data_IF_991656215735
#
_entry.id   IF_991656215735
#
_cell.length_a   1.000
_cell.length_b   1.000
_cell.length_c   1.000
_cell.angle_alpha   90.00
_cell.angle_beta   90.00
_cell.angle_gamma   90.00
#
_symmetry.space_group_name_H-M   'P 1'
#
loop_
_entity.id
_entity.type
_entity.pdbx_description
1 polymer ?
#
# COMPACT_ATOMS: atom_id res chain seq x y z
N UNK A 1 -15.73 -13.75 -4.01
CA UNK A 1 -17.03 -12.43 -3.46
C UNK A 1 -18.35 -12.46 -3.66
N UNK A 2 -18.62 -11.58 -4.96
CA UNK A 2 -20.12 -11.24 -5.63
C UNK A 2 -20.55 -12.63 -5.77
N UNK A 3 -20.36 -13.55 -6.11
CA UNK A 3 -21.23 -14.93 -6.23
C UNK A 3 -22.06 -15.62 -5.07
N UNK A 4 -21.11 -14.97 -4.37
CA UNK A 4 -21.36 -15.56 -2.60
C UNK A 4 -22.53 -14.33 -1.75
N UNK A 5 -21.74 -13.15 -1.94
CA UNK A 5 -22.33 -11.84 -0.85
C UNK A 5 -23.84 -11.50 -1.17
N UNK A 6 -24.52 -11.78 -2.70
CA UNK A 6 -25.48 -11.22 -3.20
C UNK A 6 -26.91 -11.88 -2.35
N UNK A 7 -26.61 -13.15 -1.98
CA UNK A 7 -27.73 -13.63 -1.32
C UNK A 7 -27.69 -13.21 0.57
N UNK A 8 -26.88 -12.64 1.10
CA UNK A 8 -26.33 -11.95 2.40
C UNK A 8 -27.25 -10.89 2.50
N UNK A 9 -28.26 -11.07 3.57
CA UNK A 9 -29.29 -9.81 3.95
C UNK A 9 -28.51 -9.57 5.28
N UNK A 10 -27.42 -10.19 6.02
CA UNK A 10 -27.11 -9.09 7.12
C UNK A 10 -25.85 -9.43 7.02
N UNK A 11 -25.46 -8.43 7.85
CA UNK A 11 -23.64 -7.77 7.73
C UNK A 11 -22.81 -9.34 8.53
N UNK A 12 -22.23 -9.58 7.77
CA UNK A 12 -21.63 -10.91 7.94
C UNK A 12 -19.70 -10.59 7.54
N UNK A 13 -18.77 -10.93 8.40
CA UNK A 13 -17.50 -11.25 8.06
C UNK A 13 -17.23 -12.56 7.51
N UNK A 14 -16.60 -12.31 6.32
CA UNK A 14 -15.95 -13.62 6.01
C UNK A 14 -14.56 -13.39 4.94
N UNK A 15 -14.19 -14.76 4.94
CA UNK A 15 -12.94 -14.95 4.47
C UNK A 15 -13.22 -16.21 3.19
N UNK A 16 -12.68 -15.01 2.16
CA UNK A 16 -12.45 -16.28 0.80
C UNK A 16 -10.98 -16.76 0.62
N UNK A 17 -11.29 -18.09 0.96
CA UNK A 17 -9.91 -18.88 0.31
C UNK A 17 -9.81 -19.25 -0.94
N UNK A 18 -8.95 -18.23 -1.81
CA UNK A 18 -8.47 -19.33 -3.17
C UNK A 18 -7.52 -20.13 -3.87
N UNK A 19 -7.64 -21.11 -3.87
CA UNK A 19 -6.35 -21.96 -3.73
C UNK A 19 -6.62 -22.59 -5.71
N UNK A 20 -6.45 -21.38 -6.59
CA UNK A 20 -6.27 -22.31 -8.04
C UNK A 20 -5.04 -22.99 -8.47
N UNK A 21 -5.03 -23.02 -9.89
CA UNK A 21 -3.53 -23.71 -10.10
C UNK A 21 -2.27 -23.22 -10.51
N UNK A 22 -2.35 -22.18 -10.42
CA UNK A 22 -1.33 -21.12 -10.30
C UNK A 22 -1.00 -19.84 -9.05
N UNK A 23 -2.00 -19.34 -8.75
CA UNK A 23 -1.81 -18.58 -7.29
C UNK A 23 -2.85 -19.08 -6.34
N UNK A 24 -2.58 -18.13 -5.64
CA UNK A 24 -3.61 -18.18 -3.91
C UNK A 24 -3.38 -16.66 -3.32
N UNK A 25 -4.77 -17.12 -3.36
CA UNK A 25 -5.52 -15.83 -3.06
C UNK A 25 -6.14 -15.79 -1.47
N UNK A 26 -6.18 -15.00 -0.81
CA UNK A 26 -7.25 -14.55 0.58
C UNK A 26 -7.36 -13.49 0.81
N UNK A 27 -8.92 -13.25 0.99
CA UNK A 27 -9.65 -11.86 1.12
C UNK A 27 -10.37 -12.24 2.48
N UNK A 28 -10.09 -10.89 3.31
CA UNK A 28 -11.05 -10.61 4.55
C UNK A 28 -11.73 -9.80 3.87
N UNK A 29 -13.47 -9.95 3.75
CA UNK A 29 -14.49 -8.90 3.61
C UNK A 29 -15.93 -8.89 4.60
N UNK A 30 -15.88 -7.82 4.41
CA UNK A 30 -17.93 -7.79 4.65
C UNK A 30 -18.88 -7.72 4.33
N UNK A 31 -20.09 -8.68 3.91
CA UNK A 31 -21.01 -8.52 3.34
C UNK A 31 -21.97 -8.18 4.29
N UNK A 32 -22.94 -7.46 2.94
CA UNK A 32 -24.54 -7.08 3.76
C UNK A 32 -25.29 -6.07 3.21
N UNK A 33 -26.95 -6.29 2.85
CA UNK A 33 -27.23 -4.87 2.06
C UNK A 33 -27.16 -4.30 0.75
N UNK A 34 -26.37 -6.04 0.13
CA UNK A 34 -26.01 -5.55 -1.00
C UNK A 34 -24.35 -4.71 -1.27
N UNK A 35 -24.09 -4.60 -0.36
CA UNK A 35 -22.64 -4.31 0.26
C UNK A 35 -21.55 -5.31 0.08
N UNK A 36 -20.41 -5.14 -0.48
CA UNK A 36 -19.69 -6.05 -0.69
C UNK A 36 -17.98 -5.39 -0.58
N UNK A 37 -17.98 -5.39 1.20
CA UNK A 37 -16.34 -4.31 1.13
C UNK A 37 -15.49 -5.39 1.35
N UNK A 38 -14.48 -5.02 1.20
CA UNK A 38 -12.91 -5.60 0.99
C UNK A 38 -12.42 -5.01 2.14
N UNK A 39 -11.90 -5.89 3.40
CA UNK A 39 -11.31 -5.51 4.50
C UNK A 39 -9.89 -5.42 4.66
N UNK A 40 -9.39 -6.51 4.00
CA UNK A 40 -7.72 -6.53 3.54
C UNK A 40 -7.77 -8.36 2.70
N UNK A 41 -6.57 -8.11 1.58
CA UNK A 41 -5.91 -8.89 0.72
C UNK A 41 -5.20 -9.20 0.84
N UNK A 42 -4.57 -10.49 0.41
CA UNK A 42 -3.52 -10.80 0.59
C UNK A 42 -3.09 -12.15 -0.34
N UNK A 43 -2.03 -12.74 -0.97
CA UNK A 43 -1.62 -14.15 -1.52
C UNK A 43 -0.37 -13.87 -2.10
N UNK A 44 -0.58 -15.45 -2.94
CA UNK A 44 0.89 -15.67 -3.60
C UNK A 44 0.47 -16.13 -4.87
N UNK A 45 0.89 -14.83 -6.15
CA UNK A 45 0.81 -15.14 -7.42
C UNK A 45 1.84 -16.27 -7.86
N UNK A 46 2.45 -16.55 -7.20
CA UNK A 46 2.87 -18.20 -7.67
C UNK A 46 3.01 -19.23 -7.20
N UNK A 47 1.92 -19.43 -5.93
CA UNK A 47 1.84 -20.83 -5.16
C UNK A 47 0.22 -21.44 -6.02
N UNK A 48 0.02 -22.57 -6.26
CA UNK A 48 -1.11 -23.16 -6.28
C UNK A 48 -1.01 -25.09 -6.99
N UNK A 49 -2.04 -25.13 -7.39
CA UNK A 49 -2.22 -26.91 -7.75
C UNK A 49 -1.17 -27.01 -8.91
N UNK A 50 -0.33 -26.25 -9.35
CA UNK A 50 0.70 -26.75 -10.63
C UNK A 50 1.90 -26.98 -9.70
N UNK A 51 2.24 -26.27 -8.52
CA UNK A 51 3.29 -26.36 -7.80
C UNK A 51 3.27 -27.89 -7.38
N UNK A 52 1.71 -28.71 -6.46
CA UNK A 52 1.77 -29.61 -5.76
C UNK A 52 1.95 -30.38 -7.08
N UNK A 53 1.37 -30.40 -8.56
CA UNK A 53 1.92 -30.92 -9.58
C UNK A 53 2.99 -31.36 -9.56
N UNK A 54 4.21 -30.27 -9.36
CA UNK A 54 5.64 -30.41 -9.67
C UNK A 54 6.35 -31.55 -8.20
N UNK A 55 5.75 -31.31 -7.38
CA UNK A 55 6.18 -32.41 -6.48
C UNK A 55 6.17 -33.93 -6.88
N UNK A 56 4.44 -33.91 -7.42
CA UNK A 56 4.77 -35.34 -7.88
C UNK A 56 5.43 -35.84 -9.07
N UNK A 57 5.64 -34.76 -9.99
CA UNK A 57 6.55 -35.26 -10.94
C UNK A 57 7.85 -35.40 -10.62
N UNK A 58 8.38 -34.56 -9.81
CA UNK A 58 9.73 -34.44 -8.97
C UNK A 58 10.02 -35.73 -8.55
N UNK A 59 8.93 -36.05 -7.11
CA UNK A 59 8.80 -37.64 -6.98
C UNK A 59 8.90 -38.51 -8.10
N UNK A 60 7.97 -39.07 -8.87
CA UNK A 60 8.15 -39.73 -9.71
C UNK A 60 8.74 -39.83 -10.52
N UNK A 61 9.91 -39.09 -11.42
CA UNK A 61 11.25 -39.33 -12.04
C UNK A 61 12.27 -39.14 -11.46
N UNK A 62 12.08 -38.99 -10.27
CA UNK A 62 13.18 -39.38 -9.29
C UNK A 62 13.44 -40.87 -8.87
N UNK A 63 12.56 -41.61 -8.64
CA UNK A 63 11.96 -43.07 -8.18
C UNK A 63 12.03 -43.37 -9.91
N UNK A 64 11.59 -43.17 -10.69
CA UNK A 64 11.96 -43.70 -12.16
C UNK A 64 13.61 -43.81 -12.76
N UNK A 65 14.65 -42.79 -11.87
CA UNK A 65 16.27 -42.33 -11.95
C UNK A 65 16.95 -43.36 -11.22
N UNK A 66 16.09 -43.30 -10.02
CA UNK A 66 16.54 -44.71 -9.04
C UNK A 66 16.49 -46.02 -9.78
N UNK A 67 15.78 -46.24 -10.45
CA UNK A 67 15.59 -47.54 -10.75
C UNK A 67 15.92 -48.17 -12.18
N UNK A 68 15.87 -47.08 -13.21
CA UNK A 68 16.26 -47.45 -14.17
C UNK A 68 17.72 -46.55 -14.91
N UNK A 69 17.89 -45.67 -13.75
CA UNK A 69 19.05 -44.80 -14.18
C UNK A 69 18.68 -43.65 -15.37
N UNK A 70 17.71 -43.10 -15.58
CA UNK A 70 17.23 -42.57 -16.98
C UNK A 70 16.57 -41.39 -15.72
N UNK A 71 16.71 -40.03 -16.74
CA UNK A 71 15.87 -38.97 -16.07
C UNK A 71 15.14 -38.53 -17.26
N UNK A 72 13.69 -38.80 -16.58
CA UNK A 72 12.82 -38.16 -17.35
C UNK A 72 12.48 -37.19 -18.01
N UNK A 73 12.84 -36.09 -17.11
CA UNK A 73 12.85 -34.31 -16.88
C UNK A 73 13.51 -34.00 -18.00
N UNK A 74 14.53 -35.08 -18.76
CA UNK A 74 15.49 -34.44 -20.04
C UNK A 74 14.58 -34.63 -21.19
N UNK A 75 13.12 -35.25 -21.48
CA UNK A 75 13.31 -35.62 -22.43
C UNK A 75 11.31 -35.29 -22.06
N UNK A 76 11.25 -34.35 -23.18
CA UNK A 76 10.30 -33.29 -23.30
C UNK A 76 8.80 -34.50 -23.74
N UNK A 77 9.02 -35.57 -24.40
CA UNK A 77 7.77 -36.28 -24.67
C UNK A 77 7.22 -36.92 -23.12
N UNK A 78 8.00 -37.52 -22.55
CA UNK A 78 7.86 -38.00 -21.16
C UNK A 78 7.70 -36.93 -19.76
N UNK A 79 8.48 -36.08 -19.85
CA UNK A 79 8.06 -34.64 -18.99
C UNK A 79 6.73 -34.52 -19.34
N UNK A 80 6.13 -34.25 -20.54
CA UNK A 80 4.54 -33.76 -20.84
C UNK A 80 3.44 -35.09 -20.08
N UNK A 81 3.46 -36.54 -20.31
CA UNK A 81 2.88 -37.07 -19.68
C UNK A 81 3.11 -37.35 -18.50
N UNK A 82 4.34 -37.13 -17.82
CA UNK A 82 4.51 -37.11 -16.56
C UNK A 82 3.31 -35.68 -16.02
N UNK A 83 3.57 -34.82 -16.22
CA UNK A 83 2.51 -33.68 -15.95
C UNK A 83 1.09 -33.91 -15.93
N UNK A 84 0.65 -34.17 -16.71
CA UNK A 84 -0.64 -35.13 -16.99
C UNK A 84 -1.08 -36.52 -15.95
N UNK A 85 -0.11 -36.78 -15.81
CA UNK A 85 -0.38 -38.18 -14.84
C UNK A 85 -0.72 -37.52 -13.57
N UNK A 86 0.65 -36.83 -13.09
CA UNK A 86 0.79 -36.13 -11.61
C UNK A 86 -0.41 -35.59 -11.20
N UNK A 87 -1.36 -34.43 -11.99
CA UNK A 87 -2.34 -33.69 -12.07
C UNK A 87 -3.59 -34.65 -12.31
N UNK A 88 -3.51 -35.77 -13.21
CA UNK A 88 -4.77 -36.97 -12.87
C UNK A 88 -4.30 -37.22 -11.60
N UNK A 89 -3.34 -37.78 -11.06
CA UNK A 89 -2.76 -38.42 -9.77
C UNK A 89 -3.47 -37.73 -8.56
N UNK A 90 -3.39 -36.09 -8.66
CA UNK A 90 -3.11 -34.84 -7.75
C UNK A 90 -5.04 -35.04 -7.41
N UNK A 91 -5.77 -34.90 -8.61
CA UNK A 91 -7.19 -35.22 -8.43
C UNK A 91 -8.04 -36.38 -8.05
N UNK A 92 -7.44 -36.83 -8.35
CA UNK A 92 -7.69 -38.82 -7.89
C UNK A 92 -7.84 -38.65 -6.27
N UNK A 93 -6.32 -38.69 -5.99
CA UNK A 93 -6.49 -38.47 -4.43
C UNK A 93 -7.05 -37.37 -3.21
N UNK A 94 -7.49 -36.58 -4.09
CA UNK A 94 -8.60 -35.64 -3.49
C UNK A 94 -10.06 -36.46 -3.08
N UNK A 95 -10.45 -37.22 -3.57
CA UNK A 95 -11.20 -38.41 -3.21
C UNK A 95 -10.83 -39.71 -2.76
N UNK A 96 -9.68 -40.16 -3.36
CA UNK A 96 -9.02 -42.01 -2.64
C UNK A 96 -8.15 -41.71 -2.18
N UNK A 97 -7.67 -42.74 -1.37
CA UNK A 97 -6.97 -42.61 -0.49
C UNK A 97 -5.71 -43.10 -1.20
N UNK A 98 -5.56 -43.69 -2.06
CA UNK A 98 -4.60 -44.20 -2.90
C UNK A 98 -4.75 -44.24 -4.38
N UNK A 99 -3.89 -43.90 -5.64
CA UNK A 99 -4.31 -43.44 -7.05
C UNK A 99 -2.63 -44.50 -7.41
N UNK A 100 -3.08 -45.32 -8.66
CA UNK A 100 -1.91 -45.71 -9.77
C UNK A 100 -1.20 -45.00 -10.69
N UNK A 101 -0.10 -44.46 -10.91
CA UNK A 101 0.38 -43.90 -11.85
C UNK A 101 0.97 -44.91 -13.17
N UNK A 102 0.53 -45.12 -13.94
CA UNK A 102 0.54 -45.96 -15.27
C UNK A 102 1.16 -45.36 -16.27
N UNK A 103 2.20 -45.15 -17.06
CA UNK A 103 2.34 -44.92 -17.84
C UNK A 103 3.23 -45.63 -18.82
N UNK A 104 2.86 -46.59 -19.66
CA UNK A 104 3.75 -47.80 -20.59
C UNK A 104 4.32 -46.61 -21.27
N UNK A 105 5.87 -47.46 -21.74
CA UNK A 105 6.59 -46.80 -22.92
C UNK A 105 6.90 -45.37 -22.67
N UNK A 106 7.29 -45.29 -21.33
CA UNK A 106 7.48 -43.80 -20.96
C UNK A 106 8.58 -43.29 -21.64
N UNK A 107 9.83 -44.54 -22.13
CA UNK A 107 11.19 -43.90 -22.40
C UNK A 107 11.67 -44.89 -22.70
N UNK A 108 13.09 -45.63 -23.68
CA UNK A 108 13.58 -46.19 -24.03
C UNK A 108 14.94 -46.42 -24.15
N UNK A 109 15.45 -47.42 -23.43
CA UNK A 109 17.06 -47.62 -23.48
C UNK A 109 17.55 -49.07 -24.69
N UNK A 110 18.96 -49.17 -24.23
CA UNK A 110 19.59 -50.17 -25.20
C UNK A 110 18.96 -51.23 -24.98
N UNK A 111 18.15 -51.64 -23.71
CA UNK A 111 17.54 -53.32 -23.12
C UNK A 111 15.94 -53.13 -23.64
N UNK A 112 15.33 -52.16 -23.99
CA UNK A 112 14.22 -51.99 -24.89
C UNK A 112 13.23 -51.09 -23.90
N UNK A 113 12.09 -51.10 -24.78
CA UNK A 113 10.75 -50.05 -23.58
C UNK A 113 10.87 -49.89 -22.45
N UNK A 114 11.26 -48.88 -21.28
CA UNK A 114 10.51 -48.89 -20.30
C UNK A 114 9.44 -48.12 -19.71
N UNK A 115 8.91 -48.35 -18.46
CA UNK A 115 7.31 -48.13 -17.90
C UNK A 115 7.53 -47.73 -16.80
N UNK A 116 6.68 -47.02 -16.20
CA UNK A 116 6.61 -46.37 -15.02
C UNK A 116 5.48 -46.55 -14.76
N UNK A 117 5.33 -47.40 -13.74
CA UNK A 117 4.58 -48.13 -12.61
C UNK A 117 4.37 -48.19 -11.11
N UNK A 118 3.68 -46.45 -10.33
CA UNK A 118 4.13 -46.47 -9.34
C UNK A 118 2.54 -45.87 -8.55
N UNK A 119 2.77 -46.86 -7.28
CA UNK A 119 1.21 -46.47 -6.13
C UNK A 119 1.90 -45.32 -5.48
N UNK A 120 1.02 -44.01 -5.18
CA UNK A 120 1.13 -43.09 -4.43
C UNK A 120 -0.34 -43.38 -3.23
N UNK A 121 -0.02 -42.78 -2.23
CA UNK A 121 -1.38 -43.13 -1.06
C UNK A 121 -1.17 -41.53 -1.23
N UNK A 122 -2.88 -41.21 -0.59
CA UNK A 122 -2.85 -39.69 -0.25
C UNK A 122 -1.83 -38.90 1.11
N UNK A 123 -1.53 -39.74 2.07
CA UNK A 123 -0.46 -39.18 2.86
C UNK A 123 1.10 -39.08 2.44
N UNK A 124 1.46 -40.21 1.00
CA UNK A 124 2.39 -39.78 0.55
C UNK A 124 2.68 -38.29 0.44
N UNK A 125 1.35 -38.21 -1.01
CA UNK A 125 1.11 -36.77 -1.49
C UNK A 125 0.87 -35.80 -0.40
N UNK A 126 0.19 -35.94 0.08
CA UNK A 126 0.39 -34.71 1.21
C UNK A 126 1.66 -34.44 1.98
N UNK A 127 2.37 -35.11 2.17
CA UNK A 127 3.82 -35.17 2.66
C UNK A 127 4.89 -34.27 2.02
N UNK A 128 4.33 -34.63 0.68
CA UNK A 128 4.90 -33.72 -0.38
C UNK A 128 4.46 -31.96 -0.17
N UNK A 129 3.69 -32.07 0.12
CA UNK A 129 3.03 -30.40 -0.16
C UNK A 129 2.82 -30.02 0.87
N UNK A 130 3.35 -30.28 2.21
CA UNK A 130 2.80 -29.54 3.84
C UNK A 130 3.17 -28.22 3.49
N UNK A 131 4.48 -28.35 3.17
CA UNK A 131 5.16 -27.16 3.16
C UNK A 131 4.57 -25.69 2.47
N UNK A 132 4.00 -26.46 1.44
CA UNK A 132 3.37 -24.96 0.55
C UNK A 132 2.16 -24.72 0.62
N UNK A 133 1.16 -25.73 1.66
CA UNK A 133 0.33 -25.43 2.36
C UNK A 133 0.36 -24.67 3.77
N UNK A 134 1.04 -25.04 4.74
CA UNK A 134 1.58 -24.46 5.60
C UNK A 134 1.71 -22.74 5.09
N UNK A 135 2.52 -22.45 3.52
CA UNK A 135 2.86 -21.18 3.26
C UNK A 135 1.40 -20.70 3.24
N UNK A 136 0.23 -21.15 3.00
CA UNK A 136 -1.26 -20.49 2.72
C UNK A 136 -1.46 -20.48 3.56
N UNK A 137 -1.07 -21.19 5.05
CA UNK A 137 -1.81 -20.36 6.38
C UNK A 137 -1.04 -19.32 6.91
N UNK A 138 -0.06 -19.12 6.87
CA UNK A 138 0.79 -17.91 6.92
C UNK A 138 0.33 -16.76 6.34
N UNK A 139 -0.25 -16.53 5.22
CA UNK A 139 -0.88 -15.36 4.42
C UNK A 139 -1.93 -15.73 4.85
N UNK A 140 -2.54 -16.37 5.52
CA UNK A 140 -3.75 -16.48 5.94
C UNK A 140 -3.81 -15.49 7.19
N UNK A 141 -2.88 -15.93 7.99
CA UNK A 141 -2.25 -15.34 9.39
C UNK A 141 -2.31 -13.69 9.36
N UNK A 142 -1.46 -13.39 8.07
CA UNK A 142 -1.06 -12.08 7.60
C UNK A 142 -2.34 -11.06 7.22
N UNK A 143 -3.25 -11.74 6.38
CA UNK A 143 -4.36 -10.90 5.94
C UNK A 143 -5.42 -10.84 7.17
N UNK A 144 -5.89 -11.81 7.75
CA UNK A 144 -6.49 -11.49 9.17
C UNK A 144 -6.19 -10.42 9.90
N UNK A 145 -4.99 -10.08 10.34
CA UNK A 145 -4.11 -9.22 11.13
C UNK A 145 -4.65 -8.19 10.68
N UNK A 146 -4.10 -8.23 9.06
CA UNK A 146 -4.19 -6.64 8.23
C UNK A 146 -5.85 -5.97 7.83
N UNK A 147 -6.59 -6.87 8.45
CA UNK A 147 -8.30 -6.74 8.87
C UNK A 147 -8.57 -6.09 9.59
N UNK A 148 -7.55 -6.02 11.19
CA UNK A 148 -7.63 -5.89 12.00
C UNK A 148 -8.83 -6.50 13.21
N UNK A 149 -9.65 -8.10 12.56
CA UNK A 149 -10.35 -8.33 12.89
C UNK A 149 -9.74 -9.82 13.92
N UNK A 150 -10.28 -10.04 14.87
CA UNK A 150 -10.33 -11.39 15.54
C UNK A 150 -10.75 -12.47 14.93
N UNK A 151 -10.10 -13.81 14.83
CA UNK A 151 -11.00 -15.10 13.83
C UNK A 151 -12.00 -15.49 13.90
N UNK A 152 -12.58 -14.93 15.40
CA UNK A 152 -14.04 -15.46 16.30
C UNK A 152 -14.57 -14.59 15.54
N UNK A 153 -14.54 -13.18 14.95
CA UNK A 153 -15.32 -12.29 14.20
C UNK A 153 -16.02 -12.88 13.31
N UNK A 154 -15.01 -13.86 12.40
CA UNK A 154 -15.29 -14.38 10.41
C UNK A 154 -16.30 -15.62 10.99
N UNK A 155 -17.40 -15.15 10.60
CA UNK A 155 -18.41 -16.26 10.29
C UNK A 155 -18.23 -17.19 9.19
N UNK A 156 -17.88 -17.00 8.14
CA UNK A 156 -17.38 -17.93 7.78
C UNK A 156 -16.67 -18.08 6.14
N UNK A 157 -16.04 -19.10 6.11
CA UNK A 157 -14.83 -19.42 5.49
C UNK A 157 -15.37 -20.05 4.12
N UNK A 158 -14.99 -19.28 3.20
CA UNK A 158 -15.45 -19.94 1.61
C UNK A 158 -14.52 -20.23 0.88
N UNK A 159 -14.38 -21.35 0.32
CA UNK A 159 -13.20 -22.41 -0.60
C UNK A 159 -13.94 -21.73 -1.98
N UNK A 160 -12.78 -21.45 -2.61
CA UNK A 160 -12.78 -21.12 -3.97
C UNK A 160 -11.10 -22.00 -4.50
N UNK A 161 -11.72 -21.91 -6.09
CA UNK A 161 -10.38 -22.55 -6.98
C UNK A 161 -10.04 -24.29 -7.00
N UNK A 162 -9.89 -25.11 -7.49
CA UNK A 162 -9.83 -26.55 -7.82
C UNK A 162 -9.28 -27.03 -6.81
N UNK A 163 -8.04 -26.32 -6.30
CA UNK A 163 -6.63 -27.10 -5.46
C UNK A 163 -7.10 -27.30 -4.18
N UNK A 164 -8.41 -26.29 -3.88
CA UNK A 164 -8.90 -26.52 -2.29
C UNK A 164 -9.61 -27.83 -1.94
N UNK A 165 -9.76 -28.64 -3.44
CA UNK A 165 -10.03 -30.32 -2.86
C UNK A 165 -9.22 -31.49 -2.33
N UNK A 166 -7.89 -30.50 -1.97
CA UNK A 166 -6.83 -31.42 -1.69
C UNK A 166 -7.33 -31.51 -0.01
N UNK A 167 -7.26 -32.76 0.67
CA UNK A 167 -7.87 -32.66 1.98
C UNK A 167 -6.97 -32.23 2.66
N UNK A 168 -6.03 -32.14 2.77
CA UNK A 168 -4.96 -31.36 3.65
C UNK A 168 -4.90 -29.78 3.63
N UNK A 169 -5.37 -29.05 2.27
CA UNK A 169 -5.80 -27.83 2.54
C UNK A 169 -7.23 -27.39 3.37
N UNK A 170 -7.79 -28.56 3.00
CA UNK A 170 -9.35 -28.37 3.75
C UNK A 170 -9.03 -28.31 5.57
N UNK A 171 -8.34 -29.05 5.72
CA UNK A 171 -7.73 -29.84 6.78
C UNK A 171 -7.31 -28.15 7.87
N UNK A 172 -6.30 -28.06 7.42
CA UNK A 172 -5.26 -27.06 7.65
C UNK A 172 -5.72 -25.73 7.96
N UNK A 173 -6.82 -24.99 6.91
CA UNK A 173 -7.37 -24.26 7.06
C UNK A 173 -8.59 -24.31 7.86
N UNK A 174 -9.27 -25.28 8.32
CA UNK A 174 -10.26 -25.58 9.39
C UNK A 174 -9.59 -25.84 10.27
N UNK A 175 -8.32 -25.82 10.69
CA UNK A 175 -7.74 -26.23 11.93
C UNK A 175 -7.37 -24.92 12.18
N UNK A 176 -6.83 -23.88 11.53
CA UNK A 176 -6.51 -22.44 11.73
C UNK A 176 -7.33 -21.37 12.17
N UNK A 177 -8.88 -21.53 11.54
CA UNK A 177 -10.42 -20.74 11.69
C UNK A 177 -11.06 -21.70 13.27
N UNK A 178 -10.88 -23.09 13.26
CA UNK A 178 -11.65 -23.67 14.57
C UNK A 178 -13.14 -23.67 13.56
N UNK A 179 -13.51 -23.47 13.17
CA UNK A 179 -15.04 -23.38 12.33
C UNK A 179 -14.72 -24.34 10.95
N UNK A 180 -16.31 -24.19 10.52
CA UNK A 180 -16.23 -25.41 9.42
C UNK A 180 -15.88 -24.42 8.46
N UNK A 181 -15.91 -25.05 7.34
CA UNK A 181 -15.41 -24.27 5.61
C UNK A 181 -16.96 -24.22 5.35
N UNK A 182 -17.16 -23.36 4.72
CA UNK A 182 -18.74 -22.93 3.47
C UNK A 182 -18.38 -23.70 2.29
N UNK A 183 -18.83 -25.24 2.10
CA UNK A 183 -19.00 -25.71 0.64
C UNK A 183 -20.04 -25.39 -0.41
N UNK A 184 -20.89 -24.23 -0.22
CA UNK A 184 -22.07 -23.98 -0.69
C UNK A 184 -22.00 -23.75 -1.92
N UNK A 185 -20.50 -22.82 -2.41
CA UNK A 185 -20.61 -22.72 -4.23
C UNK A 185 -19.02 -23.50 -4.68
N UNK A 186 -19.66 -23.72 -5.58
CA UNK A 186 -18.86 -24.60 -6.73
C UNK A 186 -17.70 -23.88 -6.97
N UNK A 187 -16.01 -24.54 -6.06
CA UNK A 187 -15.21 -23.56 -6.49
C UNK A 187 -14.39 -23.64 -8.03
N UNK A 188 -14.93 -24.25 -9.03
CA UNK A 188 -15.11 -24.49 -10.46
C UNK A 188 -15.61 -23.16 -11.13
N UNK A 189 -16.58 -23.17 -10.87
CA UNK A 189 -17.63 -22.18 -11.18
C UNK A 189 -17.43 -20.83 -10.86
N UNK A 190 -17.11 -20.44 -9.81
CA UNK A 190 -17.56 -19.41 -8.92
C UNK A 190 -17.27 -18.06 -9.02
N UNK A 191 -15.79 -18.21 -9.72
CA UNK A 191 -15.27 -16.82 -10.35
C UNK A 191 -15.46 -16.44 -11.72
N UNK A 192 -16.34 -17.30 -12.75
CA UNK A 192 -17.14 -16.85 -13.76
C UNK A 192 -18.18 -16.42 -13.48
N UNK A 193 -18.77 -16.98 -12.60
CA UNK A 193 -20.43 -16.25 -11.94
C UNK A 193 -20.15 -15.07 -11.56
N UNK A 194 -19.07 -14.88 -11.13
CA UNK A 194 -18.47 -13.61 -10.30
C UNK A 194 -18.27 -12.07 -10.81
N UNK A 195 -17.46 -13.07 -12.53
CA UNK A 195 -16.87 -12.36 -13.56
C UNK A 195 -18.07 -11.84 -14.19
N UNK A 196 -19.69 -12.68 -14.36
CA UNK A 196 -20.34 -12.22 -15.22
C UNK A 196 -21.28 -11.00 -14.53
N UNK A 197 -21.46 -11.39 -13.04
CA UNK A 197 -22.27 -10.10 -12.11
C UNK A 197 -21.29 -8.61 -12.28
N UNK A 198 -20.27 -8.96 -12.19
CA UNK A 198 -19.84 -7.62 -12.12
C UNK A 198 -19.71 -6.80 -13.73
N UNK A 199 -19.49 -7.57 -14.61
CA UNK A 199 -20.15 -7.15 -16.07
C UNK A 199 -21.61 -6.69 -16.17
N UNK A 200 -22.64 -7.70 -15.84
CA UNK A 200 -23.64 -6.79 -15.51
C UNK A 200 -23.87 -5.39 -14.59
N UNK A 201 -23.25 -5.71 -13.97
CA UNK A 201 -22.97 -4.03 -12.79
C UNK A 201 -22.49 -3.27 -13.48
N UNK A 202 -21.06 -3.42 -14.34
CA UNK A 202 -20.56 -2.22 -15.01
C UNK A 202 -21.74 -1.74 -16.34
N UNK A 203 -22.54 -2.93 -16.97
CA UNK A 203 -23.32 -2.22 -17.69
C UNK A 203 -25.09 -1.41 -17.25
N UNK A 204 -24.60 -1.60 -16.05
CA UNK A 204 -25.77 -1.15 -15.43
C UNK A 204 -27.00 -1.87 -15.22
N UNK A 205 -26.75 -3.05 -15.88
CA UNK A 205 -28.14 -3.72 -15.50
C UNK A 205 -28.13 -4.76 -14.00
N UNK A 206 -26.89 -4.54 -13.44
CA UNK A 206 -27.60 -5.35 -11.99
C UNK A 206 -27.41 -3.74 -11.26
N UNK A 207 -28.17 -3.42 -10.47
CA UNK A 207 -28.21 -1.74 -10.13
C UNK A 207 -27.24 -1.92 -8.05
N UNK A 208 -27.90 -3.14 -7.58
CA UNK A 208 -28.50 -2.97 -6.16
C UNK A 208 -26.59 -4.05 -5.70
N UNK A 209 -26.11 -3.98 -5.82
CA UNK A 209 -24.47 -4.64 -5.86
C UNK A 209 -23.38 -3.55 -6.11
N UNK A 210 -22.91 -2.75 -5.11
CA UNK A 210 -21.47 -2.57 -4.66
C UNK A 210 -20.44 -3.23 -4.26
N UNK A 211 -19.55 -3.51 -4.81
CA UNK A 211 -18.12 -4.10 -4.51
C UNK A 211 -17.15 -2.73 -4.17
N UNK A 212 -16.81 -2.80 -2.91
CA UNK A 212 -16.02 -1.85 -2.30
C UNK A 212 -14.19 -2.45 -2.08
N UNK A 213 -13.22 -1.85 -2.86
CA UNK A 213 -12.46 -2.60 -3.22
C UNK A 213 -11.11 -1.58 -1.83
N UNK A 214 -9.90 -1.87 -1.55
CA UNK A 214 -8.72 -1.59 -1.16
C UNK A 214 -7.40 -1.11 -1.75
N UNK A 215 -6.99 0.09 -1.49
CA UNK A 215 -5.42 -0.11 -1.99
C UNK A 215 -4.48 -1.02 -1.21
N UNK A 216 -3.48 -1.62 -2.38
CA UNK A 216 -2.61 -2.63 -1.78
C UNK A 216 -1.68 -1.71 -1.23
N UNK A 217 -1.19 -1.05 -1.34
CA UNK A 217 0.10 -0.16 -0.71
C UNK A 217 -0.52 1.45 -0.47
N UNK A 218 0.06 2.10 0.11
CA UNK A 218 0.09 3.64 0.70
C UNK A 218 0.42 4.45 -0.84
N UNK A 219 0.02 5.34 -0.86
CA UNK A 219 0.43 6.01 -1.81
C UNK A 219 0.59 8.02 -1.77
N UNK A 220 1.79 8.38 -2.26
CA UNK A 220 1.70 9.38 -1.55
C UNK A 220 2.61 10.41 -2.71
N UNK A 221 3.59 11.03 -1.98
CA UNK A 221 4.59 12.15 -3.31
C UNK A 221 5.19 12.41 -2.28
N UNK A 222 6.69 12.65 -2.80
CA UNK A 222 7.67 12.95 -2.60
C UNK A 222 7.86 14.51 -1.86
N UNK A 223 8.18 14.64 -0.95
CA UNK A 223 8.73 15.82 -0.56
C UNK A 223 9.90 16.54 0.39
N UNK A 224 10.22 17.45 0.37
CA UNK A 224 11.29 18.10 0.93
C UNK A 224 12.74 16.93 2.16
N UNK A 225 13.37 16.95 0.98
CA UNK A 225 14.09 15.97 2.37
C UNK A 225 14.55 14.32 1.24
N UNK A 226 13.28 14.46 -0.06
CA UNK A 226 13.15 13.15 -0.72
C UNK A 226 12.11 12.14 0.67
N UNK A 227 11.30 12.60 1.19
CA UNK A 227 10.42 12.26 2.04
C UNK A 227 9.18 11.10 1.65
N UNK A 228 8.82 10.42 1.76
CA UNK A 228 7.61 9.68 1.22
C UNK A 228 6.23 10.48 1.91
N UNK A 229 5.63 11.40 1.45
CA UNK A 229 4.62 12.05 2.20
C UNK A 229 3.26 11.39 1.68
N UNK A 230 2.52 10.43 2.80
CA UNK A 230 0.91 9.46 2.53
C UNK A 230 0.18 10.31 2.76
N UNK A 231 -0.69 10.19 1.27
CA UNK A 231 -2.12 10.86 1.65
C UNK A 231 -3.23 9.44 1.55
N UNK A 232 -2.75 8.49 1.13
CA UNK A 232 -3.90 7.68 1.17
C UNK A 232 -3.00 6.04 1.56
N UNK A 233 -3.34 5.86 2.77
CA UNK A 233 -2.73 4.63 3.44
C UNK A 233 -3.62 3.51 2.77
N UNK A 234 -2.41 2.46 2.81
CA UNK A 234 -2.76 1.08 2.15
C UNK A 234 -4.15 0.67 3.22
N UNK A 235 -5.29 -0.20 2.59
CA UNK A 235 -6.32 -1.00 2.78
C UNK A 235 -7.21 0.53 2.59
N UNK A 236 -7.11 1.63 2.20
CA UNK A 236 -7.98 2.21 2.14
C UNK A 236 -9.09 2.11 0.95
N UNK A 237 -10.50 1.89 1.46
CA UNK A 237 -11.41 1.63 0.39
C UNK A 237 -11.45 2.48 -0.62
N UNK A 238 -11.78 2.06 -1.61
CA UNK A 238 -11.96 2.63 -3.12
C UNK A 238 -13.48 2.59 -3.76
N UNK A 239 -13.94 3.64 -4.22
CA UNK A 239 -13.46 5.10 -4.82
C UNK A 239 -12.93 6.02 -3.39
N UNK A 240 -11.87 6.68 -3.58
CA UNK A 240 -11.23 7.78 -2.31
C UNK A 240 -10.54 8.80 -2.99
N UNK A 241 -10.82 9.77 -2.59
CA UNK A 241 -10.34 10.84 -3.28
C UNK A 241 -10.06 11.92 -1.39
N UNK A 242 -8.83 12.00 -1.92
CA UNK A 242 -8.19 12.67 -0.57
C UNK A 242 -7.00 14.27 -1.38
N UNK A 243 -7.23 15.10 -0.20
CA UNK A 243 -6.23 16.46 -0.81
C UNK A 243 -5.60 16.71 0.47
N UNK A 244 -4.51 17.14 0.01
CA UNK A 244 -3.93 18.04 1.29
C UNK A 244 -2.66 19.76 0.33
N UNK A 245 -2.67 19.92 1.15
CA UNK A 245 -2.04 21.65 0.53
C UNK A 245 -0.60 21.18 1.22
N UNK A 246 0.21 22.09 0.24
CA UNK A 246 1.56 21.81 -0.02
C UNK A 246 2.39 23.08 0.00
N UNK A 247 3.84 23.72 -0.15
CA UNK A 247 3.91 24.87 -0.17
C UNK A 247 5.24 24.38 -1.55
N UNK A 248 5.76 25.89 -1.71
CA UNK A 248 7.38 25.89 -2.15
C UNK A 248 8.52 25.59 -0.99
N UNK A 249 9.65 24.64 -1.51
CA UNK A 249 10.85 24.97 -1.10
C UNK A 249 11.66 25.89 -0.62
N UNK A 250 11.84 26.69 -2.10
CA UNK A 250 12.33 28.03 -2.48
C UNK A 250 12.27 29.40 -2.54
N UNK A 251 12.68 30.44 -2.76
CA UNK A 251 11.95 31.43 -3.04
C UNK A 251 11.60 31.70 -4.38
N UNK A 252 11.01 32.31 -4.51
CA UNK A 252 10.65 32.88 -5.67
C UNK A 252 10.74 31.60 -6.95
N UNK A 253 10.23 30.55 -6.16
CA UNK A 253 10.10 29.20 -7.32
C UNK A 253 9.15 29.05 -7.73
N UNK A 254 9.55 29.40 -9.26
CA UNK A 254 7.95 29.76 -10.46
C UNK A 254 7.42 28.33 -11.20
N UNK A 255 7.86 26.96 -10.22
CA UNK A 255 7.17 25.57 -10.48
C UNK A 255 7.65 24.59 -9.54
N UNK A 256 6.67 23.57 -9.55
CA UNK A 256 6.68 22.72 -8.15
C UNK A 256 6.58 21.12 -9.20
N UNK A 257 7.36 20.27 -9.10
CA UNK A 257 7.47 18.78 -9.56
C UNK A 257 6.66 17.73 -8.56
N UNK A 258 5.44 17.47 -8.76
CA UNK A 258 4.92 16.87 -8.09
C UNK A 258 5.36 15.21 -8.56
N UNK A 259 6.32 14.17 -7.41
CA UNK A 259 6.35 12.72 -8.02
C UNK A 259 5.64 11.97 -7.19
N UNK A 260 4.41 11.18 -7.99
CA UNK A 260 3.80 10.64 -7.30
C UNK A 260 4.51 8.92 -6.95
N UNK A 261 4.00 8.47 -5.75
CA UNK A 261 4.76 7.07 -5.57
C UNK A 261 3.91 6.57 -4.55
N UNK A 262 4.14 5.14 -4.46
CA UNK A 262 3.52 3.45 -4.15
C UNK A 262 3.94 3.29 -3.60
N UNK A 263 4.15 2.55 -2.02
CA UNK A 263 5.24 1.75 -1.32
C UNK A 263 4.48 2.12 -0.11
N UNK A 264 5.68 1.42 1.17
CA UNK A 264 5.32 1.43 2.33
C UNK A 264 6.60 2.22 3.12
N UNK A 265 7.59 2.17 2.72
CA UNK A 265 9.36 3.33 2.96
C UNK A 265 9.04 4.81 3.49
N UNK A 266 9.69 5.09 4.09
CA UNK A 266 9.39 6.13 4.51
C UNK A 266 10.46 7.57 3.41
N UNK A 267 11.26 6.98 2.59
CA UNK A 267 11.99 7.69 1.40
C UNK A 267 10.94 7.33 0.44
N UNK A 268 11.35 8.30 -0.78
CA UNK A 268 10.38 8.22 -2.30
C UNK A 268 11.90 7.29 -2.93
N UNK A 269 12.57 7.30 -2.94
CA UNK A 269 13.52 6.39 -3.74
C UNK A 269 13.71 5.17 -2.89
N UNK A 270 12.93 4.79 -2.12
CA UNK A 270 12.67 3.38 -1.52
C UNK A 270 11.28 2.68 -2.51
N UNK A 271 10.36 3.71 -2.89
CA UNK A 271 8.89 3.14 -2.88
C UNK A 271 9.37 2.90 -4.16
N UNK A 272 7.66 2.81 -5.10
CA UNK A 272 7.32 2.77 -6.82
C UNK A 272 7.37 3.69 -7.29
N UNK A 273 8.07 4.81 -8.15
CA UNK A 273 7.58 5.99 -8.82
C UNK A 273 6.48 5.57 -9.71
N UNK A 274 4.98 6.45 -9.78
CA UNK A 274 4.06 6.25 -10.49
C UNK A 274 4.10 7.11 -11.60
N UNK A 275 4.64 7.87 -11.37
CA UNK A 275 5.14 9.10 -12.18
C UNK A 275 5.15 10.66 -11.90
N UNK A 276 6.14 11.85 -12.90
CA UNK A 276 6.03 13.06 -12.51
C UNK A 276 5.42 13.91 -13.19
N UNK A 277 5.00 14.94 -12.51
CA UNK A 277 4.93 16.08 -13.82
C UNK A 277 5.15 17.48 -13.17
N UNK A 278 5.61 18.44 -13.48
CA UNK A 278 5.14 19.96 -13.23
C UNK A 278 3.88 20.63 -13.66
N UNK A 279 3.85 21.37 -11.98
CA UNK A 279 2.80 22.50 -11.76
C UNK A 279 3.62 23.75 -12.06
N UNK A 280 3.64 24.44 -13.51
CA UNK A 280 4.49 25.44 -13.92
C UNK A 280 3.56 26.54 -13.66
N UNK A 281 4.43 27.73 -13.73
CA UNK A 281 3.95 29.49 -13.58
C UNK A 281 2.85 29.93 -12.63
N UNK A 282 3.41 29.30 -11.34
CA UNK A 282 3.46 29.31 -9.61
C UNK A 282 3.55 30.62 -9.61
N UNK A 283 3.23 31.90 -9.14
CA UNK A 283 3.86 32.94 -8.84
C UNK A 283 4.60 33.33 -7.89
N UNK A 284 5.77 34.07 -8.30
CA UNK A 284 6.66 34.62 -7.29
C UNK A 284 6.39 34.79 -6.09
N UNK A 285 6.97 34.12 -5.18
CA UNK A 285 6.56 34.72 -3.32
C UNK A 285 7.81 33.62 -2.47
N UNK A 286 7.66 33.99 -1.50
CA UNK A 286 8.69 33.50 -0.78
C UNK A 286 8.42 32.36 -0.15
N UNK A 287 9.49 31.48 -0.05
CA UNK A 287 9.49 29.88 0.14
C UNK A 287 7.87 29.62 1.51
N UNK A 288 7.54 28.81 1.12
CA UNK A 288 6.16 28.27 2.26
C UNK A 288 5.12 29.21 2.53
N UNK A 289 4.88 30.43 1.46
CA UNK A 289 3.67 31.01 1.01
C UNK A 289 2.87 30.59 0.23
N UNK A 290 3.28 29.97 -1.55
CA UNK A 290 2.42 29.23 -2.32
C UNK A 290 1.22 28.30 -1.67
N UNK A 291 0.27 27.71 -2.14
CA UNK A 291 -0.42 26.73 -1.61
C UNK A 291 -0.64 26.43 -2.55
N UNK A 292 -0.45 25.22 -2.74
CA UNK A 292 -0.37 24.27 -3.89
C UNK A 292 -1.37 22.92 -3.40
N UNK A 293 -2.48 23.32 -3.72
CA UNK A 293 -3.28 21.71 -3.51
C UNK A 293 -3.08 20.54 -4.29
N UNK A 294 -2.51 19.56 -3.83
CA UNK A 294 -2.40 17.90 -4.34
C UNK A 294 -3.74 16.86 -3.92
N UNK A 295 -4.05 16.33 -4.79
CA UNK A 295 -5.60 15.77 -5.12
C UNK A 295 -4.74 14.27 -5.32
N UNK A 296 -5.16 13.31 -4.91
CA UNK A 296 -5.36 11.74 -5.11
C UNK A 296 -6.69 11.25 -5.28
N UNK A 297 -7.49 10.80 -6.41
CA UNK A 297 -8.53 10.55 -6.56
C UNK A 297 -8.07 9.45 -7.59
N UNK A 298 -9.20 7.96 -6.96
CA UNK A 298 -9.42 6.81 -6.85
C UNK A 298 -10.44 6.40 -7.67
N UNK A 299 -10.62 6.14 -8.90
CA UNK A 299 -11.85 6.07 -8.86
C UNK A 299 -12.68 4.25 -8.63
N UNK A 300 -13.57 3.93 -8.88
CA UNK A 300 -14.38 2.43 -8.51
C UNK A 300 -13.66 1.52 -9.49
N UNK A 301 -12.55 1.89 -10.39
CA UNK A 301 -12.20 0.72 -11.52
C UNK A 301 -10.54 1.11 -10.90
N UNK A 302 -10.36 1.24 -9.74
CA UNK A 302 -8.90 1.50 -9.21
C UNK A 302 -7.82 2.59 -10.26
N UNK A 303 -8.47 3.23 -11.21
CA UNK A 303 -8.28 4.31 -12.22
C UNK A 303 -7.75 5.29 -11.05
N UNK A 304 -6.29 5.37 -11.22
CA UNK A 304 -5.73 6.73 -10.19
C UNK A 304 -5.80 7.61 -10.91
N UNK A 305 -5.76 9.19 -10.51
CA UNK A 305 -5.43 10.81 -10.60
C UNK A 305 -5.40 11.40 -10.00
N UNK A 306 -4.25 11.99 -10.06
CA UNK A 306 -3.20 12.53 -9.51
C UNK A 306 -2.97 14.51 -10.42
N UNK A 307 -3.85 15.49 -8.90
CA UNK A 307 -3.59 16.80 -9.77
C UNK A 307 -3.15 17.45 -8.57
N UNK A 308 -2.24 18.23 -9.26
CA UNK A 308 -1.68 19.50 -8.75
C UNK A 308 -2.55 20.92 -9.23
N UNK A 309 -2.88 21.65 -8.12
CA UNK A 309 -3.53 23.25 -8.28
C UNK A 309 -2.99 24.13 -7.26
N UNK A 310 -2.60 25.10 -8.01
CA UNK A 310 -2.02 27.09 -7.42
C UNK A 310 -3.44 27.26 -6.60
N UNK A 311 -3.71 27.32 -5.59
CA UNK A 311 -4.51 28.44 -5.06
C UNK A 311 -4.59 29.62 -5.56
N UNK A 312 -3.77 30.34 -5.17
CA UNK A 312 -3.91 31.83 -5.49
C UNK A 312 -4.18 31.53 -7.34
N UNK A 313 -3.52 31.05 -8.51
CA UNK A 313 -3.66 31.46 -10.04
C UNK A 313 -5.33 30.49 -10.65
N UNK A 314 -5.29 29.50 -9.40
CA UNK A 314 -6.37 28.42 -10.41
C UNK A 314 -5.32 27.71 -11.01
N UNK A 315 -4.59 27.67 -11.40
CA UNK A 315 -3.69 26.70 -12.55
C UNK A 315 -3.78 25.19 -11.77
N UNK A 316 -3.48 24.61 -12.68
CA UNK A 316 -4.20 23.21 -12.59
C UNK A 316 -3.26 22.03 -13.22
N UNK A 317 -2.58 21.34 -13.32
CA UNK A 317 -2.35 19.92 -13.60
C UNK A 317 -2.39 18.30 -13.35
N UNK A 318 -2.59 17.66 -14.20
CA UNK A 318 -2.90 16.58 -13.71
C UNK A 318 -2.15 15.39 -14.44
N UNK A 319 -2.12 14.29 -14.26
CA UNK A 319 -1.62 12.68 -14.24
C UNK A 319 -2.43 12.02 -13.70
N UNK A 320 -2.81 11.04 -15.39
CA UNK A 320 -4.14 10.44 -15.12
C UNK A 320 -3.10 8.73 -15.38
N UNK A 321 -3.19 7.46 -14.45
CA UNK A 321 -2.24 6.34 -13.96
C UNK A 321 -3.17 5.20 -14.13
N UNK A 322 -3.48 4.99 -15.12
CA UNK A 322 -4.61 3.62 -15.94
C UNK A 322 -3.65 2.26 -15.63
N UNK A 323 -4.51 1.62 -15.32
CA UNK A 323 -3.83 -0.22 -14.54
C UNK A 323 -3.06 -0.28 -13.40
N UNK A 324 -2.68 -1.52 -13.08
CA UNK A 324 -1.77 -1.73 -12.03
C UNK A 324 -0.85 -0.68 -12.05
N UNK A 325 0.05 -0.36 -11.07
CA UNK A 325 1.47 0.28 -11.43
C UNK A 325 2.49 -0.69 -11.96
N UNK A 326 2.22 -2.08 -12.51
CA UNK A 326 2.80 -2.59 -12.63
C UNK A 326 3.45 -3.67 -12.12
N UNK A 327 3.33 -3.65 -10.51
CA UNK A 327 3.70 -4.26 -9.74
C UNK A 327 2.69 -5.62 -8.81
N UNK A 328 3.56 -6.56 -9.19
CA UNK A 328 2.67 -8.05 -9.08
C UNK A 328 3.08 -8.07 -7.57
N UNK A 329 1.99 -9.50 -7.32
CA UNK A 329 2.32 -9.09 -6.10
C UNK A 329 3.32 -9.85 -4.97
N UNK A 330 4.09 -10.39 -5.69
CA UNK A 330 5.48 -11.03 -4.79
C UNK A 330 6.01 -9.10 -4.37
N UNK A 331 6.15 -8.57 -5.91
CA UNK A 331 6.63 -6.95 -5.55
C UNK A 331 5.63 -6.32 -4.64
N UNK A 332 4.71 -6.40 -4.19
CA UNK A 332 3.87 -5.89 -3.38
C UNK A 332 4.31 -6.02 -2.06
N UNK A 333 4.51 -7.54 -1.70
CA UNK A 333 4.82 -8.43 -0.90
C UNK A 333 6.30 -8.16 -0.04
N UNK A 334 7.16 -8.16 -1.15
CA UNK A 334 8.49 -7.44 -0.90
C UNK A 334 8.93 -6.30 -0.86
N UNK A 335 7.88 -5.24 -0.88
CA UNK A 335 8.21 -3.63 -0.55
C UNK A 335 7.18 -3.83 1.22
N UNK A 336 6.39 -4.38 1.19
CA UNK A 336 5.67 -4.48 2.96
C UNK A 336 7.09 -5.20 3.88
N UNK A 337 7.43 -6.43 3.29
CA UNK A 337 8.19 -6.65 3.76
C UNK A 337 9.68 -6.08 4.38
N UNK A 338 10.08 -5.18 3.27
CA UNK A 338 11.08 -4.63 3.59
C UNK A 338 11.16 -3.02 4.32
N UNK A 339 9.87 -2.69 4.26
CA UNK A 339 9.40 -1.45 4.78
C UNK A 339 9.37 -1.86 6.41
N UNK A 340 8.78 -3.13 6.84
CA UNK A 340 8.89 -3.75 8.15
C UNK A 340 10.39 -3.75 8.55
N UNK A 341 10.91 -4.63 8.04
CA UNK A 341 13.13 -4.38 7.99
C UNK A 341 13.65 -3.15 8.52
N UNK A 342 13.53 -2.34 7.38
CA UNK A 342 13.80 -0.77 7.72
C UNK A 342 12.68 0.22 8.41
N UNK A 343 12.10 -0.22 9.04
CA UNK A 343 11.05 0.69 9.89
C UNK A 343 11.75 1.39 10.62
N UNK A 344 12.64 0.84 11.51
CA UNK A 344 13.52 1.75 13.01
C UNK A 344 14.33 2.67 12.06
N UNK A 345 15.33 1.99 11.00
CA UNK A 345 16.24 2.72 10.64
C UNK A 345 15.34 3.89 9.96
N UNK A 346 14.36 3.95 9.39
CA UNK A 346 13.84 4.63 8.22
C UNK A 346 13.07 6.15 9.07
N UNK A 347 12.33 5.39 10.27
CA UNK A 347 12.13 6.60 11.02
C UNK A 347 13.16 7.06 11.89
N UNK A 348 14.20 6.23 12.31
CA UNK A 348 15.40 7.47 12.72
C UNK A 348 16.03 8.54 11.86
N UNK A 349 16.25 8.33 10.41
CA UNK A 349 16.45 8.62 9.21
C UNK A 349 15.35 9.92 8.77
N UNK A 350 13.95 9.49 8.84
CA UNK A 350 12.90 10.51 8.12
C UNK A 350 13.03 11.53 9.31
N UNK A 351 13.02 11.38 11.18
CA UNK A 351 13.12 12.14 12.04
C UNK A 351 14.16 13.43 11.97
N UNK A 352 15.25 12.89 11.27
CA UNK A 352 16.62 13.82 11.43
C UNK A 352 16.50 14.68 10.26
N UNK A 353 15.68 13.98 9.07
CA UNK A 353 15.45 15.06 7.77
C UNK A 353 14.45 16.15 8.24
N UNK A 354 13.45 15.62 9.33
CA UNK A 354 12.17 16.98 9.46
C UNK A 354 12.70 17.71 10.49
N UNK A 355 13.96 17.25 11.38
CA UNK A 355 14.54 17.85 12.17
C UNK A 355 15.23 19.61 11.44
N UNK A 356 16.25 18.31 10.14
CA UNK A 356 16.77 19.48 9.41
C UNK A 356 15.35 20.65 8.52
N UNK A 357 14.85 20.11 8.54
CA UNK A 357 13.66 21.02 7.26
C UNK A 357 13.23 21.99 8.49
N UNK A 358 12.74 21.38 9.37
CA UNK A 358 11.95 22.66 10.59
C UNK A 358 13.23 23.71 10.83
N UNK A 359 14.71 22.89 11.13
CA UNK A 359 15.85 23.99 11.12
C UNK A 359 16.03 24.67 10.52
N UNK A 360 16.12 24.81 9.35
CA UNK A 360 16.33 25.54 7.81
C UNK A 360 15.73 26.52 7.84
N UNK A 361 13.77 26.04 8.08
CA UNK A 361 13.30 27.30 7.77
C UNK A 361 13.18 28.17 9.11
N UNK A 362 13.42 27.64 10.39
CA UNK A 362 13.74 28.38 11.28
C UNK A 362 14.94 29.35 11.30
N UNK A 363 16.12 28.74 10.72
CA UNK A 363 17.17 30.07 10.01
C UNK A 363 16.78 30.63 9.47
N UNK A 364 16.23 30.21 8.21
CA UNK A 364 15.49 31.21 7.17
C UNK A 364 14.35 32.46 7.77
N UNK A 365 13.41 31.84 8.25
CA UNK A 365 12.51 33.00 9.19
C UNK A 365 13.53 33.92 10.01
N UNK A 366 14.42 33.30 10.77
CA UNK A 366 15.24 34.34 11.97
C UNK A 366 15.80 35.40 11.16
N UNK A 367 16.32 34.75 10.01
CA UNK A 367 17.42 35.90 9.05
C UNK A 367 16.99 36.99 8.23
N UNK A 368 15.68 36.68 7.92
CA UNK A 368 14.79 37.26 7.54
C UNK A 368 14.22 38.49 8.38
N UNK A 369 13.49 38.21 9.39
CA UNK A 369 13.37 38.77 10.55
C UNK A 369 14.26 39.73 11.32
N UNK A 370 15.44 39.53 11.29
CA UNK A 370 16.80 40.35 11.62
C UNK A 370 17.26 41.78 10.37
N UNK A 371 17.10 41.13 9.10
CA UNK A 371 17.02 42.03 7.95
C UNK A 371 15.64 43.16 8.36
N UNK A 372 14.41 42.73 8.33
CA UNK A 372 13.35 43.55 8.47
C UNK A 372 13.59 44.47 9.89
N UNK A 373 14.15 44.03 10.66
CA UNK A 373 14.04 44.33 12.06
C UNK A 373 15.12 44.28 12.92
N UNK A 374 16.21 44.13 12.64
CA UNK A 374 17.62 44.42 13.08
C UNK A 374 17.88 45.78 14.21
N UNK A 375 17.36 46.29 13.12
CA UNK A 375 17.78 48.08 13.96
C UNK A 375 17.04 48.68 14.95
N UNK A 376 15.73 47.57 15.22
CA UNK A 376 15.53 47.67 16.52
C UNK A 376 15.57 47.19 17.49
N UNK A 377 16.27 45.94 17.92
CA UNK A 377 17.35 44.95 18.35
C UNK A 377 18.60 45.51 19.18
N UNK A 378 19.02 45.77 20.36
CA UNK A 378 20.27 45.74 20.93
C UNK A 378 21.43 45.39 19.99
N UNK A 379 21.94 46.48 19.91
CA UNK A 379 23.72 45.57 19.02
C UNK A 379 23.89 44.19 19.95
N UNK A 380 24.48 43.95 20.98
CA UNK A 380 24.54 43.04 21.64
C UNK A 380 23.85 42.00 21.78
N UNK A 381 22.45 41.75 21.43
CA UNK A 381 21.41 41.36 21.67
C UNK A 381 21.70 40.28 19.69
N UNK A 382 21.41 42.00 19.07
CA UNK A 382 21.75 40.75 17.75
C UNK A 382 23.17 40.38 17.22
N UNK A 383 24.06 40.82 17.97
CA UNK A 383 25.30 39.78 17.26
C UNK A 383 25.19 38.56 18.30
N UNK A 384 24.47 38.42 19.19
CA UNK A 384 24.08 36.76 19.61
C UNK A 384 23.39 35.91 18.76
N UNK A 385 22.32 36.50 18.08
CA UNK A 385 21.40 36.03 17.40
C UNK A 385 22.05 35.60 16.03
N UNK A 386 22.89 36.37 15.52
CA UNK A 386 23.76 36.03 14.75
C UNK A 386 24.38 35.34 15.03
N UNK A 387 25.48 34.82 15.92
CA UNK A 387 26.12 33.74 16.07
C UNK A 387 25.35 32.50 16.17
N UNK A 388 24.45 32.34 17.06
CA UNK A 388 23.60 30.98 16.90
C UNK A 388 23.01 31.19 15.59
N UNK A 389 22.61 31.87 14.71
CA UNK A 389 21.94 31.56 13.53
C UNK A 389 23.46 30.87 12.78
N UNK A 390 24.17 31.77 12.57
CA UNK A 390 25.65 31.24 12.60
C UNK A 390 26.09 29.76 12.66
N UNK A 391 25.71 29.14 13.55
CA UNK A 391 26.00 28.03 14.44
C UNK A 391 25.29 26.80 14.06
N UNK A 392 23.92 26.94 13.78
CA UNK A 392 22.74 26.47 13.18
C UNK A 392 22.86 25.87 11.71
N UNK A 393 23.23 27.17 11.03
CA UNK A 393 23.92 26.61 9.38
C UNK A 393 24.79 25.88 9.37
N UNK A 394 25.64 25.89 10.21
CA UNK A 394 27.32 25.26 10.49
C UNK A 394 26.53 23.84 10.29
N UNK A 395 26.43 23.73 10.83
CA UNK A 395 25.68 22.29 11.58
C UNK A 395 24.45 21.75 10.65
N UNK A 396 23.29 22.45 9.77
CA UNK A 396 22.79 22.18 8.47
C UNK A 396 23.67 21.94 7.48
N UNK A 397 25.01 22.70 7.32
CA UNK A 397 26.06 22.24 6.14
C UNK A 397 26.35 21.12 6.42
N UNK A 398 26.10 20.34 7.46
CA UNK A 398 27.26 19.36 7.27
C UNK A 398 26.11 17.54 7.44
N UNK A 399 26.36 16.94 6.54
CA UNK A 399 25.20 15.81 5.97
C UNK A 399 25.33 14.97 6.99
N UNK A 400 26.16 14.71 7.42
CA UNK A 400 26.49 13.74 8.94
C UNK A 400 25.74 14.26 9.99
N UNK A 401 25.00 15.46 10.32
CA UNK A 401 24.58 15.79 11.47
C UNK A 401 23.44 15.21 12.12
N UNK A 402 23.67 14.39 13.62
CA UNK A 402 22.27 13.77 14.38
C UNK A 402 21.12 14.61 14.33
N UNK A 403 20.20 14.12 14.32
CA UNK A 403 19.13 15.05 15.07
C UNK A 403 19.61 15.75 16.38
N UNK A 404 19.74 15.25 17.15
CA UNK A 404 20.26 15.71 18.59
C UNK A 404 21.06 16.93 18.37
N UNK A 405 22.03 17.26 17.62
CA UNK A 405 23.24 17.93 17.14
C UNK A 405 22.31 19.29 16.85
N UNK A 406 21.10 19.02 15.88
CA UNK A 406 20.37 19.96 14.90
C UNK A 406 19.49 20.30 16.04
N UNK A 407 18.69 20.00 17.12
CA UNK A 407 18.08 20.09 18.21
C UNK A 407 18.93 20.88 19.40
N UNK A 408 20.14 20.72 19.38
CA UNK A 408 20.43 21.53 20.06
C UNK A 408 20.78 23.27 20.05
N UNK A 409 21.09 22.84 18.59
CA UNK A 409 21.23 24.60 17.70
C UNK A 409 20.06 25.33 17.47
N UNK A 410 18.92 24.55 17.30
CA UNK A 410 17.86 24.96 17.24
C UNK A 410 17.27 25.66 18.71
N UNK A 411 17.31 25.00 19.73
CA UNK A 411 17.50 25.59 20.81
C UNK A 411 17.70 26.48 21.76
N UNK A 412 18.95 27.10 20.97
CA UNK A 412 20.26 27.96 21.48
C UNK A 412 19.52 29.51 20.60
N UNK A 413 18.97 29.18 19.20
CA UNK A 413 18.86 29.98 18.04
C UNK A 413 17.74 30.57 18.96
N UNK A 414 16.50 29.43 19.63
CA UNK A 414 15.13 29.73 19.70
C UNK A 414 15.55 31.00 21.22
N UNK A 415 16.34 30.14 22.14
CA UNK A 415 16.19 31.18 23.10
C UNK A 415 16.85 32.56 23.05
N UNK A 416 17.60 32.87 22.46
CA UNK A 416 18.56 33.99 21.70
C UNK A 416 17.38 34.92 20.60
N UNK A 417 16.50 34.14 20.07
CA UNK A 417 15.44 35.02 18.96
C UNK A 417 13.68 35.35 19.66
N UNK A 418 14.36 35.37 20.75
CA UNK A 418 12.46 35.16 21.63
C UNK A 418 12.57 37.08 22.09
N UNK A 419 13.34 37.58 21.98
CA UNK A 419 13.75 39.34 22.07
C UNK A 419 13.43 39.79 20.80
N UNK A 420 13.82 38.84 19.78
CA UNK A 420 12.91 39.55 18.39
C UNK A 420 11.92 39.99 18.04
N UNK A 421 11.56 38.62 18.59
CA UNK A 421 9.99 38.32 18.01
C UNK A 421 9.36 39.28 19.23
N UNK A 422 9.78 39.63 20.40
CA UNK A 422 9.31 40.53 21.19
C UNK A 422 9.11 42.45 20.45
N UNK A 423 10.46 42.65 20.15
CA UNK A 423 10.40 43.54 19.33
C UNK A 423 9.33 43.70 17.84
N UNK A 424 9.09 42.45 17.15
CA UNK A 424 8.28 42.77 16.26
C UNK A 424 6.58 42.46 17.07
N UNK A 425 6.21 42.19 17.87
CA UNK A 425 5.28 42.60 18.52
C UNK A 425 4.69 43.93 18.62
N UNK A 426 6.00 44.56 19.32
CA UNK A 426 5.63 46.04 19.46
C UNK A 426 5.67 46.95 18.39
N UNK A 427 6.03 46.22 17.33
CA UNK A 427 5.60 47.26 16.22
C UNK A 427 4.79 47.34 15.66
N UNK A 428 4.14 46.00 15.19
CA UNK A 428 3.11 45.56 14.98
C UNK A 428 1.74 46.31 15.70
N UNK A 429 1.95 46.35 17.12
CA UNK A 429 0.76 47.27 17.77
C UNK A 429 1.14 48.62 17.56
N UNK A 430 2.75 49.18 16.99
CA UNK A 430 2.46 50.91 17.14
C UNK A 430 2.41 51.24 15.65
N UNK A 431 1.88 49.85 15.09
CA UNK A 431 1.60 50.27 13.09
C UNK A 431 0.03 50.34 12.93
N UNK A 432 -0.26 49.57 14.40
CA UNK A 432 -2.30 49.34 14.75
C UNK A 432 -2.75 50.62 15.13
N UNK A 433 -1.72 51.11 16.02
CA UNK A 433 -1.76 52.37 16.55
C UNK A 433 -1.99 53.71 16.03
N UNK A 434 -1.13 53.84 15.27
CA UNK A 434 -0.47 55.05 13.80
C UNK A 434 -1.86 55.13 12.84
N UNK A 435 -2.32 54.03 12.80
CA UNK A 435 -3.79 54.15 11.66
C UNK A 435 -5.10 54.33 12.19
N UNK A 436 -5.24 54.70 13.15
CA UNK A 436 -6.32 55.05 13.92
C UNK A 436 -6.10 56.57 13.77
N UNK A 437 -6.07 57.88 13.58
CA UNK A 437 -6.06 59.00 13.70
C UNK A 437 -6.12 59.71 12.12
N UNK A 438 -7.36 58.87 11.12
CA UNK A 438 -8.23 59.72 10.19
C UNK A 438 -9.15 59.46 9.46
N UNK A 439 -10.18 59.07 10.67
CA UNK A 439 -11.86 59.40 9.54
C UNK A 439 -12.79 59.16 10.23
N UNK A 440 -13.25 60.70 10.22
CA UNK A 440 -14.46 61.26 10.91
C UNK A 440 -15.36 60.84 10.72
N UNK A 441 -16.19 61.06 12.35
CA UNK A 441 -17.63 60.52 12.00
C UNK A 441 -18.98 60.69 11.24
N UNK A 442 -19.90 59.60 11.38
CA UNK A 442 -20.80 59.80 10.79
C UNK A 442 -21.55 58.34 12.03
N UNK A 443 -22.32 58.32 12.31
CA UNK A 443 -23.83 57.83 12.67
C UNK A 443 -24.40 56.50 12.63
N UNK A 444 -24.62 56.24 13.68
CA UNK A 444 -25.20 54.79 13.88
C UNK A 444 -26.52 54.29 12.94
N UNK A 445 -26.60 53.22 12.87
CA UNK A 445 -27.82 52.65 12.36
C UNK A 445 -27.38 51.03 13.26
N UNK A 446 -28.53 51.17 14.06
CA UNK A 446 -28.61 49.37 14.26
C UNK A 446 -29.66 48.33 13.24
N UNK A 447 -29.29 47.06 13.44
CA UNK A 447 -29.98 46.17 12.87
C UNK A 447 -29.05 44.63 12.85
N UNK A 448 -29.95 44.08 13.95
CA UNK A 448 -29.78 42.60 13.91
C UNK A 448 -28.90 41.96 13.43
N UNK A 449 -28.66 41.26 14.77
CA UNK A 449 -28.18 39.80 14.74
C UNK A 449 -29.02 38.57 14.35
N UNK A 450 -29.20 37.43 13.31
CA UNK A 450 -29.75 36.71 13.26
C UNK A 450 -28.63 35.62 13.52
N UNK A 451 -28.86 35.00 14.45
CA UNK A 451 -28.34 32.96 14.36
C UNK A 451 -28.90 32.11 13.84
N UNK A 452 -28.42 31.39 12.98
CA UNK A 452 -28.41 30.24 12.24
C UNK A 452 -27.65 28.86 12.38
N UNK A 453 -28.53 28.57 13.97
CA UNK A 453 -27.81 27.30 13.80
C UNK A 453 -28.23 26.32 12.78
N UNK A 454 -27.86 25.31 12.17
CA UNK A 454 -27.88 24.20 11.54
C UNK A 454 -27.47 23.07 11.62
N UNK A 455 -28.73 22.07 11.57
CA UNK A 455 -29.11 20.82 11.64
C UNK A 455 -28.09 20.06 11.06
#
# INVERSE_FOLDING_TARGET
ALSYGLEKKEAEKIVVYDLGGGTFDVTVLETGDSVVEVLSTGGDAFLGGDDFDNRLIDFLANEFKNENGIDLKKDVMALQRLKEAAENAKKELSSSTETEVNLPFITADASGPKHLVKKITRAKFESMIEDLVEETITKIQEVVKDSGLDKSEIKEIVLVGGSTRVPLVQEKVKAFFGKDLNKSVNPDEVVAIGAAIQGAVIRGDVKDVLLLDVTPLSLGIETLGGVMTKLIDKGTTIPVKKTQVFSTAEDNQSAVTIHALQGEREFAKDNKSLGQFNLENISPAPRGVPQIEVAFDIDANGILTVSATDKATGKAQEIKISGSSGLDEKEIEKMVKDAELHKEEDEKRKSAVEARNQADALAHQTEKSLGEMGDAVDAGEKAKIEAALKDLKDVLANDSATKEQIDEKVKALTEVSHKLAEAMYKKDEASKAGGASDAGKKDKKDDDVIDAEVE
#
